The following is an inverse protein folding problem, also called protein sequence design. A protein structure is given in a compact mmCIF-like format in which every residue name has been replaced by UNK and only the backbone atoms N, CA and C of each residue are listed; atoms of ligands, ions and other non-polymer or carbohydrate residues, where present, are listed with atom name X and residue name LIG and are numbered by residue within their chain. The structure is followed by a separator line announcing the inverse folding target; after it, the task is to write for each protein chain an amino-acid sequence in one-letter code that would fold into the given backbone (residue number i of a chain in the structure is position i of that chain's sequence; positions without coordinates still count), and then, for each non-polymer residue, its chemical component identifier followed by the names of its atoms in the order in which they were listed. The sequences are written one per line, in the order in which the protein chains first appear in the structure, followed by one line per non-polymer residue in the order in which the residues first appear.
data_IF_643051611330
#
_entry.id   IF_643051611330
#
_cell.length_a   1.000
_cell.length_b   1.000
_cell.length_c   1.000
_cell.angle_alpha   90.00
_cell.angle_beta   90.00
_cell.angle_gamma   90.00
#
_symmetry.space_group_name_H-M   'P 1'
#
loop_
_entity.id
_entity.type
_entity.pdbx_description
1 polymer ?
#
# COMPACT_ATOMS: atom_id res chain seq x y z
N UNK A 1 -16.02 12.58 2.48
CA UNK A 1 -16.37 11.10 1.63
C UNK A 1 -17.58 10.28 1.93
N UNK A 2 -18.62 10.41 0.83
CA UNK A 2 -19.67 9.62 0.77
C UNK A 2 -19.40 8.21 1.39
N UNK A 3 -20.58 7.90 2.56
CA UNK A 3 -20.69 6.19 3.45
C UNK A 3 -20.72 5.37 2.42
N UNK A 4 -21.76 5.64 1.21
CA UNK A 4 -22.08 4.40 0.21
C UNK A 4 -20.96 4.32 -0.73
N UNK A 5 -20.31 5.30 -0.94
CA UNK A 5 -19.54 5.07 -2.24
C UNK A 5 -18.10 4.78 -1.03
N UNK A 6 -17.82 4.97 -0.01
CA UNK A 6 -16.45 3.70 0.54
C UNK A 6 -16.82 2.43 1.07
N UNK A 7 -18.22 2.33 1.24
CA UNK A 7 -18.71 0.88 1.48
C UNK A 7 -18.93 -0.04 0.04
N UNK A 8 -18.96 0.77 -0.87
CA UNK A 8 -18.89 -0.07 -2.62
C UNK A 8 -17.23 0.04 -3.07
N UNK A 9 -16.75 0.56 -2.10
CA UNK A 9 -14.94 0.45 -2.69
C UNK A 9 -14.67 -0.70 -1.90
N UNK A 10 -14.87 -0.56 -0.59
CA UNK A 10 -14.68 -1.89 0.49
C UNK A 10 -14.91 -3.14 -0.18
N UNK A 11 -16.49 -3.29 -0.10
CA UNK A 11 -16.77 -4.18 -0.89
C UNK A 11 -15.79 -5.14 -2.09
N UNK A 12 -15.30 -4.16 -2.90
CA UNK A 12 -15.09 -4.17 -4.22
C UNK A 12 -13.69 -5.27 -3.96
N UNK A 13 -13.08 -4.03 -3.29
CA UNK A 13 -11.93 -4.73 -2.57
C UNK A 13 -11.41 -6.10 -2.12
N UNK A 14 -12.69 -6.35 -0.97
CA UNK A 14 -12.86 -7.82 -0.64
C UNK A 14 -12.81 -9.14 -1.66
N UNK A 15 -14.09 -8.41 -2.69
CA UNK A 15 -14.41 -9.58 -3.41
C UNK A 15 -13.07 -9.82 -4.56
N UNK A 16 -12.27 -8.38 -4.74
CA UNK A 16 -11.20 -9.00 -5.60
C UNK A 16 -9.93 -9.50 -4.67
N UNK A 17 -10.03 -9.52 -3.23
CA UNK A 17 -8.94 -10.20 -2.66
C UNK A 17 -9.23 -11.14 -2.00
N UNK A 18 -9.87 -12.67 -2.45
CA UNK A 18 -9.71 -14.12 -2.02
C UNK A 18 -8.94 -14.94 -0.61
N UNK A 19 -7.66 -14.15 -0.78
CA UNK A 19 -6.17 -14.48 -0.11
C UNK A 19 -5.55 -13.26 0.38
N UNK A 20 -5.06 -13.50 1.27
CA UNK A 20 -4.16 -12.41 1.92
C UNK A 20 -3.05 -12.04 0.87
N UNK A 21 -2.78 -13.37 -0.37
CA UNK A 21 -1.65 -12.85 -1.36
C UNK A 21 -2.51 -11.50 -2.54
N UNK A 22 -3.38 -11.95 -2.58
CA UNK A 22 -4.67 -11.18 -3.81
C UNK A 22 -4.62 -9.71 -2.83
N UNK A 23 -5.23 -9.46 -1.68
CA UNK A 23 -5.03 -8.33 -0.85
C UNK A 23 -3.48 -7.75 -0.63
N UNK A 24 -2.51 -8.24 -0.47
CA UNK A 24 -1.68 -7.69 -1.09
C UNK A 24 -0.86 -6.84 -2.09
N UNK A 25 -1.26 -7.82 -3.29
CA UNK A 25 -1.35 -7.47 -4.49
C UNK A 25 -2.25 -5.98 -5.20
N UNK A 26 -3.72 -6.12 -4.44
CA UNK A 26 -4.24 -5.34 -5.04
C UNK A 26 -3.76 -3.64 -3.80
N UNK A 27 -3.47 -4.11 -2.50
CA UNK A 27 -2.75 -3.30 -2.04
C UNK A 27 -1.94 -2.30 -2.67
N UNK A 28 -1.02 -3.36 -3.11
CA UNK A 28 0.62 -2.60 -4.11
C UNK A 28 -0.14 -1.71 -5.07
N UNK A 29 -1.17 -2.14 -5.92
CA UNK A 29 -1.87 -1.22 -6.83
C UNK A 29 -2.35 -0.22 -6.50
N UNK A 30 -3.08 -0.14 -5.27
CA UNK A 30 -3.32 1.42 -4.36
C UNK A 30 -2.53 1.79 -4.02
N UNK A 31 -1.58 1.29 -3.87
CA UNK A 31 -0.38 2.46 -3.22
C UNK A 31 0.46 3.32 -4.42
N UNK A 32 0.25 2.31 -5.52
CA UNK A 32 1.50 2.84 -6.53
C UNK A 32 0.63 3.77 -7.43
N UNK A 33 -0.57 3.70 -7.45
CA UNK A 33 -1.55 4.37 -7.96
C UNK A 33 -1.76 6.21 -7.12
N UNK A 34 -1.30 5.61 -5.72
CA UNK A 34 -1.32 7.32 -4.68
C UNK A 34 0.33 7.62 -4.70
N UNK A 35 1.03 6.81 -5.70
CA UNK A 35 2.63 7.92 -5.73
C UNK A 35 2.94 7.11 -4.62
N UNK A 36 3.39 5.88 -3.91
CA UNK A 36 4.31 4.76 -3.08
C UNK A 36 4.73 4.36 -4.04
N UNK A 37 6.38 4.21 -3.79
CA UNK A 37 7.37 3.44 -3.98
C UNK A 37 7.64 2.34 -3.11
N UNK A 38 7.85 1.43 -4.19
CA UNK A 38 8.10 -0.10 -3.60
C UNK A 38 9.73 -0.16 -3.21
N UNK A 39 9.77 -0.70 -1.90
CA UNK A 39 11.35 -1.16 -1.14
C UNK A 39 11.39 -2.34 -1.06
N UNK A 40 12.73 -2.82 -1.54
CA UNK A 40 13.14 -4.61 -1.52
C UNK A 40 13.81 -4.05 0.22
N UNK A 41 13.31 -5.20 0.70
CA UNK A 41 14.07 -5.85 2.12
C UNK A 41 15.49 -5.77 1.77
N UNK A 42 15.42 -6.37 0.98
CA UNK A 42 17.01 -7.22 0.73
C UNK A 42 18.01 -6.07 0.03
N UNK A 43 17.30 -4.75 0.08
CA UNK A 43 18.33 -3.33 0.35
C UNK A 43 18.50 -2.04 0.97
N UNK A 44 20.04 -1.83 1.01
CA UNK A 44 19.76 -0.29 2.12
C UNK A 44 19.08 0.78 1.68
N UNK A 45 18.06 0.68 2.81
CA UNK A 45 16.62 1.91 2.12
C UNK A 45 17.32 3.48 2.30
N UNK A 46 17.28 4.26 1.03
CA UNK A 46 17.60 5.58 0.98
C UNK A 46 16.53 6.31 0.96
N UNK A 47 15.74 6.79 2.29
CA UNK A 47 14.74 7.16 1.82
C UNK A 47 14.95 8.98 2.36
N UNK A 48 13.53 9.36 1.54
CA UNK A 48 13.41 11.29 1.47
C UNK A 48 12.31 11.59 2.12
N UNK A 49 12.76 12.87 3.01
CA UNK A 49 11.46 13.50 3.53
C UNK A 49 10.72 13.88 2.65
N UNK A 50 9.04 14.08 3.26
CA UNK A 50 8.22 13.86 1.78
C UNK A 50 7.58 13.05 1.54
N UNK A 51 8.66 11.62 1.14
CA UNK A 51 8.37 10.76 0.42
C UNK A 51 7.23 9.71 0.62
N UNK A 52 7.20 8.50 0.21
CA UNK A 52 6.12 7.74 0.59
C UNK A 52 6.66 6.20 0.08
N UNK A 53 6.49 5.62 0.73
CA UNK A 53 7.35 4.36 0.87
C UNK A 53 6.16 2.93 0.94
N UNK A 54 6.34 1.80 0.35
CA UNK A 54 5.77 0.37 1.12
C UNK A 54 7.11 -0.58 1.32
N UNK A 55 6.76 -1.45 1.59
CA UNK A 55 7.58 -2.93 1.55
C UNK A 55 6.57 -4.31 1.70
N UNK A 56 6.98 -5.50 0.82
CA UNK A 56 6.26 -6.23 1.11
C UNK A 56 6.77 -7.56 1.71
N UNK A 57 6.16 -8.03 2.31
CA UNK A 57 6.93 -9.24 3.62
C UNK A 57 6.17 -10.72 2.78
N UNK A 58 6.77 -11.29 2.28
CA UNK A 58 6.56 -12.78 1.45
C UNK A 58 5.19 -12.59 0.23
N UNK A 59 5.28 -11.30 -0.13
CA UNK A 59 3.81 -11.04 -0.92
C UNK A 59 2.85 -11.39 -0.46
N UNK A 60 2.30 -11.44 0.37
CA UNK A 60 1.52 -11.58 1.36
C UNK A 60 1.02 -10.60 2.41
N UNK A 61 1.75 -9.93 3.42
CA UNK A 61 1.88 -8.78 4.06
C UNK A 61 2.56 -7.87 2.97
N UNK A 62 2.08 -6.57 3.84
CA UNK A 62 2.06 -4.84 3.56
C UNK A 62 2.26 -3.88 4.25
N UNK A 63 3.61 -3.21 4.63
CA UNK A 63 3.70 -2.02 5.21
C UNK A 63 4.10 -0.89 4.46
N UNK A 64 3.12 -0.10 4.47
CA UNK A 64 3.15 1.41 3.79
C UNK A 64 3.70 2.65 5.12
N UNK A 65 3.70 3.42 4.71
CA UNK A 65 4.31 5.00 5.37
C UNK A 65 4.52 5.75 5.04
N UNK A 66 4.93 7.06 5.05
CA UNK A 66 4.93 8.00 4.47
C UNK A 66 6.13 9.27 5.33
N UNK A 67 7.04 9.57 4.50
CA UNK A 67 8.28 10.09 5.48
C UNK A 67 7.72 11.47 6.05
N UNK A 68 7.85 11.94 7.22
CA UNK A 68 7.44 13.47 7.50
C UNK A 68 8.50 14.32 6.96
N UNK A 69 7.93 15.27 6.57
CA UNK A 69 8.78 16.66 6.17
C UNK A 69 8.76 17.19 7.50
N UNK A 70 9.91 17.91 8.09
CA UNK A 70 10.23 18.29 9.90
C UNK A 70 8.76 19.50 9.76
N UNK A 71 7.96 19.34 10.51
CA UNK A 71 7.30 19.84 10.90
C UNK A 71 6.24 19.57 11.58
#
# INVERSE_FOLDING_TARGET
MNKQKLAKDLIKFIDESPSNYFACINAKEILNKNGFTELSEAEEWKLKKGEKYYVTINDSGIIAFTIGTDK
#
